data_IF_807087279744
#
_entry.id   IF_807087279744
#
_cell.length_a   1.000
_cell.length_b   1.000
_cell.length_c   1.000
_cell.angle_alpha   90.00
_cell.angle_beta   90.00
_cell.angle_gamma   90.00
#
_symmetry.space_group_name_H-M   'P 1'
#
loop_
_entity.id
_entity.type
_entity.pdbx_description
1 polymer ?
#
# COMPACT_ATOMS: atom_id res chain seq x y z
N UNK A 1 23.32 36.39 -51.29
CA UNK A 1 21.97 36.15 -51.53
C UNK A 1 22.52 35.43 -50.33
N UNK A 2 21.53 35.47 -48.90
CA UNK A 2 21.22 34.66 -47.79
C UNK A 2 20.77 33.32 -48.08
N UNK A 3 21.74 32.33 -47.75
CA UNK A 3 21.33 31.05 -48.17
C UNK A 3 20.61 30.42 -46.61
N UNK A 4 19.12 29.88 -47.01
CA UNK A 4 18.10 29.15 -45.66
C UNK A 4 19.23 28.32 -45.53
N UNK A 5 19.08 27.91 -43.86
CA UNK A 5 19.55 26.77 -43.60
C UNK A 5 18.45 25.75 -43.10
N UNK A 6 18.56 24.88 -43.26
CA UNK A 6 17.40 23.96 -43.70
C UNK A 6 16.57 23.88 -41.72
N UNK A 7 15.49 23.72 -41.31
CA UNK A 7 14.79 23.43 -39.86
C UNK A 7 14.80 22.10 -40.33
N UNK A 8 16.14 21.10 -39.78
CA UNK A 8 15.27 20.01 -39.62
C UNK A 8 16.48 20.21 -38.02
N UNK A 9 15.28 19.72 -36.57
CA UNK A 9 15.35 18.90 -35.76
C UNK A 9 14.03 18.84 -34.84
N UNK A 10 13.95 17.40 -35.02
CA UNK A 10 12.99 16.32 -34.35
C UNK A 10 11.90 16.46 -33.74
N UNK A 11 10.75 15.60 -34.25
CA UNK A 11 10.09 15.23 -33.33
C UNK A 11 10.68 14.66 -32.25
N UNK A 12 10.71 15.62 -31.15
CA UNK A 12 11.11 15.17 -29.80
C UNK A 12 9.61 14.60 -29.38
N UNK A 13 9.17 13.12 -29.70
CA UNK A 13 8.22 12.93 -29.10
C UNK A 13 7.94 13.34 -27.59
N UNK A 14 7.14 13.88 -27.38
CA UNK A 14 6.92 14.46 -25.85
C UNK A 14 6.71 13.65 -25.05
N UNK A 15 7.82 13.01 -23.98
CA UNK A 15 7.86 12.01 -23.20
C UNK A 15 6.43 12.68 -22.12
N UNK A 16 5.41 11.06 -22.23
CA UNK A 16 4.21 11.75 -21.74
C UNK A 16 4.27 10.73 -19.98
N UNK A 17 4.17 11.58 -19.11
CA UNK A 17 4.61 11.39 -17.67
C UNK A 17 2.77 11.40 -17.03
N UNK A 18 2.84 9.98 -16.38
CA UNK A 18 2.46 9.23 -15.08
C UNK A 18 1.52 10.35 -14.09
N UNK A 19 0.02 9.19 -13.77
CA UNK A 19 -0.18 9.72 -12.72
C UNK A 19 -0.81 8.09 -12.60
N UNK A 20 0.22 7.36 -11.59
CA UNK A 20 -0.54 6.26 -11.26
C UNK A 20 -1.04 5.88 -10.05
N UNK A 21 -2.45 5.49 -10.07
CA UNK A 21 -3.10 5.21 -8.89
C UNK A 21 -3.06 3.69 -8.48
N UNK A 22 -2.06 2.99 -8.19
CA UNK A 22 -2.04 1.77 -7.61
C UNK A 22 -0.67 1.51 -7.07
N UNK A 23 -0.85 0.53 -5.88
CA UNK A 23 0.54 0.32 -4.77
C UNK A 23 1.56 -0.60 -5.92
N UNK A 24 1.16 -1.10 -6.94
CA UNK A 24 1.85 -2.49 -8.14
C UNK A 24 2.17 -2.07 -8.96
N UNK A 25 2.64 -1.00 -8.97
CA UNK A 25 3.39 -0.10 -10.70
C UNK A 25 4.00 -1.04 -11.40
N UNK A 26 4.82 -1.94 -11.28
CA UNK A 26 5.23 -2.95 -11.96
C UNK A 26 4.51 -4.05 -12.74
N UNK A 27 3.44 -4.34 -12.53
CA UNK A 27 2.21 -5.26 -12.95
C UNK A 27 1.27 -4.43 -13.66
N UNK A 28 1.15 -2.94 -14.01
CA UNK A 28 0.83 -1.60 -14.38
C UNK A 28 1.13 -1.76 -15.69
N UNK A 29 2.51 -1.40 -15.64
CA UNK A 29 3.54 -1.23 -16.80
C UNK A 29 3.89 -2.46 -17.81
N UNK A 30 3.79 -3.41 -17.21
CA UNK A 30 3.65 -5.00 -17.51
C UNK A 30 2.35 -4.84 -18.87
N UNK A 31 1.11 -4.40 -18.32
CA UNK A 31 -0.44 -4.77 -18.49
C UNK A 31 -0.42 -3.02 -19.79
N UNK A 32 0.10 -1.97 -19.27
CA UNK A 32 0.44 -0.73 -20.11
C UNK A 32 0.84 -1.08 -21.17
N UNK A 33 2.17 -1.61 -21.31
CA UNK A 33 3.17 -2.30 -22.81
C UNK A 33 2.23 -3.17 -23.57
N UNK A 34 1.49 -4.02 -22.47
CA UNK A 34 0.68 -5.21 -23.51
C UNK A 34 -0.52 -4.59 -24.49
N UNK A 35 -0.80 -3.40 -23.91
CA UNK A 35 -2.13 -2.28 -24.38
C UNK A 35 -1.70 -1.19 -25.05
N UNK A 36 -0.09 -1.49 -25.46
CA UNK A 36 0.27 -0.41 -26.81
C UNK A 36 -0.35 0.98 -26.03
N UNK A 37 -0.49 1.28 -25.13
CA UNK A 37 -0.66 2.82 -24.71
C UNK A 37 0.26 3.70 -24.39
N UNK A 38 0.43 4.82 -24.74
CA UNK A 38 0.85 5.73 -24.40
C UNK A 38 0.68 6.49 -23.10
N UNK A 39 -0.63 6.42 -22.28
CA UNK A 39 -0.54 6.61 -20.99
C UNK A 39 -0.03 6.05 -20.60
N UNK A 40 0.13 5.97 -18.73
CA UNK A 40 0.60 5.60 -17.65
C UNK A 40 -0.61 5.39 -16.23
N UNK A 41 -1.70 5.95 -16.85
CA UNK A 41 -2.90 6.56 -15.74
C UNK A 41 -3.87 4.92 -15.87
N UNK A 42 -3.92 4.11 -14.28
CA UNK A 42 -4.37 3.81 -13.93
C UNK A 42 -5.57 4.01 -13.03
N UNK A 43 -6.25 3.87 -12.83
CA UNK A 43 -7.63 4.48 -12.04
C UNK A 43 -7.84 2.97 -10.83
N UNK A 44 -8.76 3.37 -9.79
CA UNK A 44 -9.39 2.25 -9.11
C UNK A 44 -10.75 2.56 -9.92
N UNK A 45 -11.71 1.55 -9.56
CA UNK A 45 -12.74 1.34 -10.06
C UNK A 45 -13.86 2.18 -9.45
N UNK A 46 -14.12 2.39 -8.07
CA UNK A 46 -15.06 3.65 -7.07
C UNK A 46 -14.04 4.76 -7.74
N UNK A 47 -13.29 5.28 -8.28
CA UNK A 47 -12.89 6.51 -8.49
C UNK A 47 -13.29 6.54 -9.82
N UNK A 48 -13.62 5.67 -10.66
CA UNK A 48 -14.11 5.59 -11.98
C UNK A 48 -15.86 6.17 -11.86
N UNK A 49 -16.15 5.30 -11.22
CA UNK A 49 -17.73 5.93 -10.75
C UNK A 49 -17.86 7.55 -9.89
N UNK A 50 -16.93 7.79 -9.15
CA UNK A 50 -16.89 9.09 -8.06
C UNK A 50 -16.36 10.11 -9.07
N UNK A 51 -15.79 10.08 -10.22
CA UNK A 51 -15.53 11.37 -11.43
C UNK A 51 -16.37 11.14 -12.47
N UNK A 52 -17.85 10.27 -12.48
CA UNK A 52 -18.37 10.10 -13.34
C UNK A 52 -17.85 9.82 -14.60
N UNK A 53 -17.07 8.87 -14.71
CA UNK A 53 -16.39 8.34 -16.00
C UNK A 53 -17.07 6.62 -16.47
N UNK A 54 -16.55 6.16 -17.49
CA UNK A 54 -17.58 5.37 -17.86
C UNK A 54 -16.24 4.24 -18.87
N UNK A 55 -16.35 3.03 -18.61
CA UNK A 55 -16.06 1.62 -19.19
C UNK A 55 -16.26 2.28 -20.99
N UNK A 56 -15.60 2.03 -21.78
CA UNK A 56 -15.49 1.71 -23.22
C UNK A 56 -16.22 0.41 -23.22
N UNK A 57 -16.48 0.77 -24.56
CA UNK A 57 -17.37 -1.02 -24.47
C UNK A 57 -16.63 -2.07 -24.50
N UNK A 58 -17.38 -2.91 -23.83
CA UNK A 58 -16.21 -4.40 -23.88
C UNK A 58 -14.59 -3.87 -22.99
N UNK A 59 -14.82 -3.11 -22.40
CA UNK A 59 -13.01 -2.58 -22.06
C UNK A 59 -13.13 -3.27 -20.64
N UNK A 60 -12.43 -4.20 -20.22
CA UNK A 60 -11.78 -5.55 -19.39
C UNK A 60 -10.77 -4.49 -18.21
N UNK A 61 -11.80 -4.32 -17.24
CA UNK A 61 -10.39 -3.94 -15.50
C UNK A 61 -9.32 -5.22 -15.49
N UNK A 62 -8.05 -4.80 -15.11
CA UNK A 62 -6.79 -5.53 -14.41
C UNK A 62 -7.31 -5.57 -13.35
N UNK A 63 -7.69 -6.82 -12.45
CA UNK A 63 -8.09 -7.25 -11.62
C UNK A 63 -6.76 -7.71 -10.94
N UNK A 64 -6.62 -6.97 -9.49
CA UNK A 64 -5.58 -7.83 -8.75
C UNK A 64 -6.05 -8.03 -7.51
N UNK A 65 -5.22 -9.64 -7.06
CA UNK A 65 -5.41 -9.87 -6.10
C UNK A 65 -4.31 -9.04 -5.01
N UNK A 66 -4.66 -8.92 -4.00
CA UNK A 66 -3.70 -8.05 -3.11
C UNK A 66 -3.71 -8.83 -1.69
N UNK A 67 -2.48 -9.56 -1.05
CA UNK A 67 -2.90 -9.23 0.76
C UNK A 67 -3.05 -8.08 1.48
N UNK A 68 -3.90 -8.07 2.34
CA UNK A 68 -4.08 -6.81 2.98
C UNK A 68 -4.20 -7.29 4.21
N UNK A 69 -3.21 -6.76 5.15
CA UNK A 69 -2.99 -7.13 6.23
C UNK A 69 -4.39 -6.32 7.56
N UNK A 70 -4.81 -7.33 7.50
CA UNK A 70 -6.19 -7.27 8.83
C UNK A 70 -5.74 -7.10 10.23
N UNK A 71 -5.84 -5.58 10.73
CA UNK A 71 -5.09 -5.61 12.24
C UNK A 71 -6.29 -6.02 13.03
N UNK A 72 -6.52 -6.84 13.63
CA UNK A 72 -7.57 -7.10 14.84
C UNK A 72 -6.96 -7.13 16.38
N UNK A 73 -8.20 -6.47 17.02
CA UNK A 73 -7.85 -6.53 18.81
C UNK A 73 -9.17 -7.35 19.03
N UNK A 74 -8.65 -7.87 19.98
CA UNK A 74 -10.19 -8.61 20.80
C UNK A 74 -10.41 -7.64 21.79
N UNK A 75 -11.61 -8.11 21.93
CA UNK A 75 -12.63 -7.35 22.81
C UNK A 75 -11.74 -7.85 24.68
N UNK A 76 -10.99 -8.42 24.75
CA UNK A 76 -10.59 -8.72 26.18
C UNK A 76 -9.47 -7.89 25.98
N UNK A 77 -8.73 -6.94 25.31
CA UNK A 77 -7.66 -6.41 25.15
C UNK A 77 -8.06 -4.95 25.64
N UNK A 78 -9.71 -4.60 25.76
CA UNK A 78 -9.87 -3.86 25.66
C UNK A 78 -10.03 -3.46 27.52
N UNK A 79 -9.90 -1.97 27.87
CA UNK A 79 -10.25 -2.07 29.73
C UNK A 79 -11.43 -1.92 30.02
N UNK A 80 -12.29 -1.32 29.11
CA UNK A 80 -13.69 -1.52 29.32
C UNK A 80 -14.89 -1.74 28.33
N UNK A 81 -14.58 -3.21 27.84
CA UNK A 81 -15.41 -3.55 26.65
C UNK A 81 -16.67 -3.11 26.64
N UNK A 82 -17.11 -2.86 25.31
CA UNK A 82 -18.63 -2.88 25.31
C UNK A 82 -19.62 -3.89 25.82
N UNK A 83 -20.54 -3.36 26.18
CA UNK A 83 -21.62 -4.58 26.68
C UNK A 83 -22.62 -4.76 25.40
N UNK A 84 -22.09 -6.00 25.15
CA UNK A 84 -23.04 -6.24 24.17
C UNK A 84 -23.12 -7.74 24.09
N UNK A 85 -24.48 -8.65 23.57
CA UNK A 85 -24.95 -9.58 23.41
C UNK A 85 -22.91 -10.68 23.08
N UNK A 86 -23.33 -12.13 23.28
CA UNK A 86 -21.79 -12.78 23.14
C UNK A 86 -22.34 -13.18 21.57
N UNK A 87 -21.22 -13.70 21.07
CA UNK A 87 -20.72 -13.66 19.64
C UNK A 87 -20.96 -15.31 19.48
N UNK A 88 -21.83 -16.27 19.21
CA UNK A 88 -21.77 -17.39 18.92
C UNK A 88 -20.34 -17.88 17.94
N UNK A 89 -19.59 -17.26 17.56
CA UNK A 89 -18.09 -17.14 16.35
C UNK A 89 -17.52 -15.91 16.44
N UNK A 90 -16.22 -15.93 16.03
CA UNK A 90 -15.73 -15.27 15.73
C UNK A 90 -15.80 -13.56 15.09
N UNK A 91 -16.40 -12.87 15.07
CA UNK A 91 -17.12 -11.77 14.71
C UNK A 91 -16.64 -10.14 15.05
N UNK A 92 -17.17 -9.46 13.95
CA UNK A 92 -16.62 -8.16 13.57
C UNK A 92 -17.59 -7.02 14.40
N UNK A 93 -16.95 -6.50 15.61
CA UNK A 93 -17.87 -5.50 16.02
C UNK A 93 -18.60 -4.34 15.39
N UNK A 94 -18.14 -4.02 14.37
CA UNK A 94 -18.70 -3.16 13.11
C UNK A 94 -19.99 -3.75 12.33
N UNK A 95 -19.77 -4.96 11.96
CA UNK A 95 -21.14 -5.27 11.10
C UNK A 95 -21.71 -6.04 11.73
N UNK A 96 -21.64 -6.29 12.98
CA UNK A 96 -22.12 -7.61 14.18
C UNK A 96 -22.22 -9.09 12.93
N UNK A 97 -21.82 -9.03 11.79
CA UNK A 97 -21.40 -10.44 10.91
C UNK A 97 -20.31 -11.15 11.54
N UNK A 98 -20.75 -12.37 11.70
CA UNK A 98 -19.64 -13.63 11.49
C UNK A 98 -18.72 -13.04 10.70
N UNK A 99 -17.12 -13.68 10.77
CA UNK A 99 -16.16 -13.52 9.73
C UNK A 99 -16.12 -15.14 9.24
N UNK A 100 -15.81 -15.18 7.67
CA UNK A 100 -15.56 -16.58 7.42
C UNK A 100 -15.22 -17.67 7.37
N UNK A 101 -14.90 -18.87 7.23
CA UNK A 101 -14.05 -20.27 7.71
C UNK A 101 -12.55 -19.72 8.07
N UNK A 102 -12.28 -19.13 6.96
CA UNK A 102 -10.45 -18.74 7.02
C UNK A 102 -10.22 -17.95 8.17
N UNK A 103 -10.93 -17.39 8.56
CA UNK A 103 -10.67 -15.91 9.54
C UNK A 103 -11.42 -16.72 10.65
N UNK A 104 -12.34 -17.26 10.82
CA UNK A 104 -12.68 -18.25 12.18
C UNK A 104 -11.63 -19.06 12.38
N UNK A 105 -10.38 -20.16 11.66
CA UNK A 105 -9.48 -20.76 12.15
C UNK A 105 -8.65 -20.02 12.61
N UNK A 106 -7.86 -18.93 12.09
CA UNK A 106 -7.26 -17.64 12.51
C UNK A 106 -7.56 -17.17 13.59
N UNK A 107 -8.24 -16.58 13.80
CA UNK A 107 -8.93 -15.92 15.19
C UNK A 107 -9.31 -16.89 16.09
N UNK A 108 -9.48 -18.23 15.78
CA UNK A 108 -9.55 -19.16 17.02
C UNK A 108 -8.26 -19.56 17.88
N UNK A 109 -7.01 -19.92 16.49
CA UNK A 109 -6.01 -20.21 16.93
C UNK A 109 -5.43 -19.03 17.90
N UNK A 110 -5.40 -17.75 17.43
CA UNK A 110 -4.91 -16.91 18.38
C UNK A 110 -5.52 -16.51 19.72
N UNK A 111 -6.71 -16.73 19.38
CA UNK A 111 -7.77 -16.99 20.82
C UNK A 111 -7.25 -17.62 21.71
N UNK A 112 -6.84 -18.50 21.38
CA UNK A 112 -6.26 -19.99 22.28
C UNK A 112 -4.85 -19.61 22.69
N UNK A 113 -4.10 -19.15 21.76
CA UNK A 113 -2.53 -18.75 21.85
C UNK A 113 -2.42 -18.01 23.29
N UNK A 114 -3.57 -16.77 22.91
CA UNK A 114 -3.65 -15.27 24.04
C UNK A 114 -4.55 -15.84 25.40
N UNK A 115 -5.59 -16.91 25.21
CA UNK A 115 -6.60 -17.05 26.13
C UNK A 115 -8.17 -16.23 25.99
N UNK A 116 -8.26 -15.52 25.02
CA UNK A 116 -8.86 -14.85 24.71
C UNK A 116 -10.50 -15.62 24.63
N UNK A 117 -11.32 -15.51 25.79
CA UNK A 117 -12.53 -15.45 25.69
C UNK A 117 -13.50 -14.99 24.84
N UNK A 118 -13.82 -13.42 24.69
CA UNK A 118 -14.58 -12.77 23.95
C UNK A 118 -14.28 -13.21 22.44
N UNK A 119 -15.58 -13.52 21.64
CA UNK A 119 -15.58 -13.84 20.11
C UNK A 119 -15.41 -12.24 19.61
N UNK A 120 -15.49 -10.92 19.94
CA UNK A 120 -15.84 -9.90 19.32
C UNK A 120 -14.28 -9.36 18.96
N UNK A 121 -14.44 -8.76 17.63
CA UNK A 121 -13.10 -8.30 17.18
C UNK A 121 -13.22 -7.29 16.76
N UNK A 122 -12.00 -6.41 16.90
CA UNK A 122 -12.78 -4.83 16.29
C UNK A 122 -11.37 -4.41 15.55
N UNK A 123 -11.12 -3.18 14.60
CA UNK A 123 -10.31 -2.41 14.46
C UNK A 123 -9.59 -1.67 15.27
N UNK A 124 -8.33 -0.87 14.93
CA UNK A 124 -7.75 0.24 16.20
C UNK A 124 -8.62 1.48 15.65
N UNK A 125 -8.99 2.28 14.08
CA UNK A 125 -9.88 2.84 14.21
C UNK A 125 -11.14 2.93 14.55
N UNK A 126 -11.72 1.64 14.92
CA UNK A 126 -13.29 1.39 15.34
C UNK A 126 -13.30 1.34 17.00
N UNK A 127 -11.82 0.92 17.47
CA UNK A 127 -11.96 1.61 19.16
C UNK A 127 -11.66 3.24 19.24
N UNK A 128 -10.88 3.67 18.14
CA UNK A 128 -10.81 5.49 18.11
C UNK A 128 -12.10 5.94 18.06
N UNK A 129 -12.94 5.64 17.02
CA UNK A 129 -14.63 6.31 17.07
C UNK A 129 -15.27 6.03 17.74
N UNK A 130 -15.23 4.83 18.59
CA UNK A 130 -15.92 4.36 19.41
C UNK A 130 -15.53 4.58 21.67
N UNK A 131 -14.15 5.78 21.10
CA UNK A 131 -13.36 6.06 22.70
C UNK A 131 -12.97 4.87 23.49
N UNK A 132 -13.00 3.69 22.81
CA UNK A 132 -12.54 2.63 23.56
C UNK A 132 -10.95 2.43 23.97
N UNK A 133 -10.60 2.34 25.00
CA UNK A 133 -9.69 2.49 25.45
C UNK A 133 -8.46 0.89 25.60
N UNK A 134 -7.48 0.74 24.71
CA UNK A 134 -6.36 -0.89 25.12
C UNK A 134 -5.89 -0.79 26.11
N UNK A 135 -5.66 -1.91 26.57
CA UNK A 135 -4.90 -2.19 28.04
C UNK A 135 -3.83 -1.75 27.78
N UNK A 136 -2.72 -1.60 28.94
CA UNK A 136 -1.29 -1.92 28.13
C UNK A 136 -0.95 -2.84 28.03
N UNK A 137 0.46 -3.35 26.89
CA UNK A 137 0.25 -4.07 25.99
C UNK A 137 -0.20 -5.02 25.26
N UNK A 138 -1.51 -4.78 24.75
CA UNK A 138 -2.79 -4.57 23.69
C UNK A 138 -2.17 -5.34 23.12
N UNK A 139 -1.65 -6.18 22.07
CA UNK A 139 -1.10 -6.85 20.75
C UNK A 139 -2.56 -7.35 19.34
N UNK A 140 -1.95 -6.43 18.33
CA UNK A 140 -2.98 -6.83 17.01
C UNK A 140 -3.06 -8.36 16.94
N UNK A 141 -3.54 -8.76 16.83
CA UNK A 141 -3.69 -10.26 15.54
C UNK A 141 -3.96 -9.58 14.05
N UNK A 142 -2.52 -9.56 13.61
CA UNK A 142 -2.59 -9.25 12.28
C UNK A 142 -2.74 -10.55 11.12
N UNK A 143 -3.38 -10.50 10.28
CA UNK A 143 -4.32 -11.85 9.38
C UNK A 143 -3.81 -10.90 8.05
N UNK A 144 -3.58 -12.02 7.21
CA UNK A 144 -3.54 -11.84 5.64
C UNK A 144 -4.38 -11.90 5.02
N UNK A 145 -5.36 -10.84 5.03
CA UNK A 145 -6.67 -11.26 4.11
C UNK A 145 -6.05 -10.93 2.42
N UNK A 146 -6.93 -11.20 1.88
CA UNK A 146 -7.16 -11.48 0.23
C UNK A 146 -8.22 -10.20 -0.12
N UNK A 147 -7.42 -8.79 -0.81
CA UNK A 147 -8.16 -7.79 -0.92
C UNK A 147 -8.31 -8.07 -2.82
N UNK A 148 -9.29 -7.89 -3.22
CA UNK A 148 -9.64 -7.55 -4.83
C UNK A 148 -9.69 -6.45 -5.26
N UNK A 149 -8.25 -5.63 -6.20
CA UNK A 149 -8.69 -4.40 -6.85
C UNK A 149 -9.09 -4.72 -8.04
N UNK A 150 -9.80 -3.45 -8.70
CA UNK A 150 -9.96 -3.46 -9.87
C UNK A 150 -9.60 -2.10 -10.35
N UNK A 151 -8.98 -2.65 -11.94
CA UNK A 151 -8.01 -1.37 -12.22
C UNK A 151 -8.46 -0.98 -13.51
N UNK A 152 -8.66 0.47 -13.90
CA UNK A 152 -8.89 0.52 -15.34
C UNK A 152 -7.85 1.22 -16.01
N UNK A 153 -7.43 1.05 -17.13
CA UNK A 153 -6.38 2.02 -17.76
C UNK A 153 -6.89 3.07 -18.02
N UNK A 154 -6.63 4.31 -18.23
CA UNK A 154 -6.98 5.31 -18.84
C UNK A 154 -7.46 5.48 -20.56
N UNK A 155 -7.35 4.21 -21.36
CA UNK A 155 -7.48 4.34 -22.76
C UNK A 155 -8.60 3.36 -22.31
N UNK A 156 -9.20 3.11 -21.68
CA UNK A 156 -10.18 2.04 -21.41
C UNK A 156 -11.25 2.95 -21.00
N UNK A 157 -11.49 4.12 -20.35
CA UNK A 157 -12.46 4.79 -20.46
C UNK A 157 -13.01 6.10 -21.38
N UNK A 158 -13.95 6.21 -21.27
CA UNK A 158 -14.56 6.94 -22.29
C UNK A 158 -14.18 8.81 -22.08
N UNK A 159 -13.10 9.32 -22.40
CA UNK A 159 -12.57 11.17 -21.86
C UNK A 159 -11.95 10.30 -20.70
N UNK A 160 -10.98 9.43 -20.59
CA UNK A 160 -9.76 8.68 -19.91
C UNK A 160 -8.72 9.56 -19.53
N UNK A 161 -8.16 10.27 -21.37
CA UNK A 161 -7.57 11.04 -21.78
C UNK A 161 -7.20 12.37 -20.75
N UNK A 162 -8.21 12.43 -20.18
CA UNK A 162 -8.48 13.79 -19.11
C UNK A 162 -7.65 14.00 -17.88
N UNK A 163 -7.43 12.42 -17.54
CA UNK A 163 -7.17 11.71 -16.79
C UNK A 163 -5.89 12.33 -16.32
N UNK A 164 -4.71 12.79 -17.63
CA UNK A 164 -3.26 13.03 -17.47
C UNK A 164 -3.44 14.22 -17.15
N UNK A 165 -4.08 15.05 -17.31
CA UNK A 165 -3.91 16.82 -16.81
C UNK A 165 -5.10 16.79 -15.80
N UNK A 166 -5.96 15.79 -14.98
CA UNK A 166 -6.48 16.21 -13.79
C UNK A 166 -5.85 16.36 -12.66
N UNK A 167 -6.14 17.36 -11.68
CA UNK A 167 -5.23 17.68 -10.78
C UNK A 167 -5.21 16.58 -9.81
N UNK A 168 -4.21 16.25 -9.17
CA UNK A 168 -3.82 14.87 -8.36
C UNK A 168 -2.65 15.60 -7.48
N UNK A 169 -2.97 15.09 -5.83
CA UNK A 169 -2.00 15.64 -4.98
C UNK A 169 -0.82 14.28 -4.78
N UNK A 170 0.74 14.52 -5.02
CA UNK A 170 1.57 14.41 -5.17
C UNK A 170 1.84 13.27 -3.85
N UNK A 171 1.58 13.95 -2.52
CA UNK A 171 1.80 13.47 -1.29
C UNK A 171 0.68 12.58 -1.28
N UNK A 172 -0.51 12.54 -0.99
CA UNK A 172 -1.75 12.16 -0.99
C UNK A 172 -2.10 10.99 -1.74
N UNK A 173 -1.81 11.33 -3.23
CA UNK A 173 -1.99 10.64 -4.72
C UNK A 173 -3.61 10.88 -4.62
N UNK A 174 -4.41 11.53 -3.91
CA UNK A 174 -5.87 11.58 -4.47
C UNK A 174 -6.11 12.85 -5.33
N UNK A 175 -7.11 12.21 -6.09
CA UNK A 175 -7.58 13.14 -7.05
C UNK A 175 -8.05 14.43 -6.22
N UNK A 176 -7.64 15.47 -7.01
CA UNK A 176 -8.98 16.74 -5.81
C UNK A 176 -10.19 16.86 -6.86
N UNK A 177 -10.75 16.98 -5.81
CA UNK A 177 -12.74 17.22 -5.97
C UNK A 177 -13.09 17.43 -7.11
N UNK A 178 -13.64 17.19 -8.43
CA UNK A 178 -13.85 18.48 -9.65
C UNK A 178 -14.96 19.52 -8.73
N UNK A 179 -15.40 19.25 -7.78
CA UNK A 179 -16.46 20.46 -6.43
C UNK A 179 -15.79 21.61 -5.86
N UNK A 180 -14.33 20.98 -5.60
CA UNK A 180 -13.60 21.96 -4.93
C UNK A 180 -13.16 22.82 -5.95
N UNK A 181 -13.04 24.10 -4.66
CA UNK A 181 -12.10 25.38 -5.35
C UNK A 181 -10.78 25.16 -5.55
N UNK A 182 -10.22 24.24 -4.76
CA UNK A 182 -8.73 23.57 -5.24
C UNK A 182 -8.63 23.34 -7.10
N UNK A 183 -9.25 22.49 -7.24
CA UNK A 183 -9.57 21.44 -8.06
C UNK A 183 -9.60 22.66 -9.42
N UNK A 184 -10.13 23.67 -9.11
CA UNK A 184 -10.58 24.74 -10.78
C UNK A 184 -9.51 25.23 -10.72
N UNK A 185 -9.27 25.82 -9.53
CA UNK A 185 -7.80 26.79 -9.46
C UNK A 185 -6.21 26.08 -10.12
N UNK A 186 -6.16 24.54 -9.63
CA UNK A 186 -5.38 23.97 -10.38
C UNK A 186 -5.40 23.62 -11.39
N UNK A 187 -6.84 23.24 -12.44
CA UNK A 187 -7.27 22.79 -13.73
C UNK A 187 -6.64 23.99 -14.64
N UNK A 188 -7.26 25.19 -13.81
CA UNK A 188 -6.91 26.73 -15.18
C UNK A 188 -5.27 27.15 -14.96
N UNK A 189 -4.87 26.59 -13.98
CA UNK A 189 -3.68 26.57 -14.04
C UNK A 189 -2.74 25.69 -15.21
N UNK A 190 -3.08 24.43 -14.93
CA UNK A 190 -2.67 23.63 -15.65
C UNK A 190 -3.12 23.95 -17.24
N UNK A 191 -4.01 24.80 -17.27
CA UNK A 191 -4.45 24.96 -19.02
C UNK A 191 -3.88 26.06 -19.56
N UNK A 192 -3.17 26.66 -18.58
CA UNK A 192 -2.73 27.86 -18.97
C UNK A 192 -1.59 28.39 -18.78
N UNK A 193 -0.60 27.44 -18.13
CA UNK A 193 0.80 26.85 -18.74
C UNK A 193 1.02 25.81 -19.21
N UNK A 194 -0.18 24.97 -19.43
CA UNK A 194 0.26 23.91 -20.78
C UNK A 194 0.63 22.66 -20.15
N UNK A 195 0.96 22.61 -18.80
CA UNK A 195 1.19 21.54 -18.07
C UNK A 195 0.38 19.89 -18.96
N UNK A 196 1.20 19.09 -19.08
CA UNK A 196 1.10 17.73 -19.97
C UNK A 196 0.56 16.68 -18.44
N UNK A 197 1.44 16.79 -17.41
CA UNK A 197 0.70 16.54 -15.94
C UNK A 197 0.04 17.35 -14.97
N UNK A 198 -1.42 16.61 -14.69
CA UNK A 198 -2.36 17.14 -13.23
C UNK A 198 -1.46 17.11 -12.06
N UNK A 199 -0.04 16.14 -11.90
CA UNK A 199 0.36 15.81 -10.96
C UNK A 199 1.21 17.13 -9.97
N UNK A 200 0.50 17.32 -8.87
CA UNK A 200 1.11 18.72 -7.84
C UNK A 200 1.84 18.13 -6.68
N UNK A 201 2.64 19.02 -6.00
CA UNK A 201 3.54 19.41 -4.54
C UNK A 201 3.54 20.29 -3.91
N UNK A 202 2.85 20.08 -2.61
CA UNK A 202 3.10 21.22 -1.92
C UNK A 202 4.66 21.84 -1.19
N UNK A 203 4.94 22.80 -0.92
CA UNK A 203 6.13 22.77 -0.69
C UNK A 203 6.27 21.73 0.35
N UNK A 204 6.30 21.63 1.33
CA UNK A 204 5.96 20.41 2.45
C UNK A 204 6.42 19.25 1.99
N UNK A 205 5.77 19.00 0.86
CA UNK A 205 6.22 17.61 0.16
C UNK A 205 7.61 17.92 -0.68
N UNK A 206 7.87 18.96 -1.21
CA UNK A 206 8.65 18.48 -1.87
C UNK A 206 10.26 18.54 -1.09
N UNK A 207 10.05 19.18 0.48
CA UNK A 207 10.87 18.91 1.49
C UNK A 207 11.18 17.51 2.08
N UNK A 208 9.82 16.72 1.97
CA UNK A 208 9.83 15.61 2.22
C UNK A 208 10.44 14.66 1.55
N UNK A 209 10.05 14.76 -0.04
CA UNK A 209 10.79 14.10 -1.19
C UNK A 209 12.09 14.74 -1.73
N UNK A 210 12.68 15.92 -0.86
CA UNK A 210 14.05 15.89 -1.47
C UNK A 210 13.67 16.45 -2.83
N UNK A 211 13.11 17.09 -3.41
CA UNK A 211 12.89 17.68 -4.23
C UNK A 211 13.00 19.08 -4.90
N UNK A 212 13.60 19.33 -5.50
CA UNK A 212 13.71 20.89 -6.10
C UNK A 212 12.99 21.45 -7.11
N UNK A 213 12.48 22.77 -6.83
CA UNK A 213 11.83 23.32 -7.88
C UNK A 213 12.50 24.23 -8.86
N UNK A 214 12.52 24.32 -10.07
CA UNK A 214 13.20 25.20 -10.72
C UNK A 214 13.59 26.38 -10.94
N UNK A 215 14.32 26.93 -10.79
CA UNK A 215 14.78 28.54 -10.27
C UNK A 215 13.83 29.46 -11.28
N UNK A 216 13.00 30.38 -11.05
CA UNK A 216 12.22 31.39 -11.12
C UNK A 216 10.58 30.88 -11.38
N UNK A 217 10.39 29.63 -11.09
CA UNK A 217 9.01 29.22 -11.50
C UNK A 217 7.96 29.72 -10.23
N UNK A 218 6.93 29.89 -10.27
CA UNK A 218 5.64 30.51 -9.57
C UNK A 218 5.05 29.55 -9.25
N UNK A 219 4.51 29.35 -7.78
CA UNK A 219 3.72 28.19 -7.25
C UNK A 219 1.94 28.75 -7.62
N UNK A 220 1.48 28.35 -7.58
CA UNK A 220 -0.20 28.26 -7.49
C UNK A 220 -0.24 28.31 -5.33
N UNK A 221 -0.77 29.47 -5.53
CA UNK A 221 -1.23 29.57 -3.73
C UNK A 221 -2.68 29.35 -3.90
N UNK A 222 -2.89 28.43 -3.05
CA UNK A 222 -4.02 27.80 -2.19
C UNK A 222 -4.22 28.15 -0.71
N UNK A 223 -5.13 29.19 -0.54
CA UNK A 223 -5.42 29.50 0.44
C UNK A 223 -6.52 28.75 0.67
N UNK A 224 -6.59 27.98 1.97
CA UNK A 224 -7.79 26.77 2.89
C UNK A 224 -8.68 27.87 3.64
N UNK A 225 -9.86 27.16 4.63
CA UNK A 225 -10.64 27.73 5.40
C UNK A 225 -10.20 28.01 6.67
N UNK A 226 -8.56 27.11 6.51
CA UNK A 226 -8.43 27.16 7.95
C UNK A 226 -7.22 28.82 8.09
N UNK A 227 -7.12 29.57 7.27
CA UNK A 227 -6.33 30.33 7.26
C UNK A 227 -4.73 29.97 6.64
N UNK A 228 -4.92 28.75 6.43
CA UNK A 228 -3.59 28.38 5.68
C UNK A 228 -3.42 28.56 4.55
N UNK A 229 -2.27 29.01 4.09
CA UNK A 229 -2.02 28.91 2.43
C UNK A 229 -0.69 27.80 1.93
N UNK A 230 -0.89 27.12 1.25
CA UNK A 230 -0.28 26.22 0.45
C UNK A 230 0.07 26.38 -0.68
N UNK A 231 1.59 26.67 -0.28
CA UNK A 231 2.40 26.80 -2.20
C UNK A 231 2.34 25.60 -2.81
N UNK A 232 2.23 25.58 -4.10
CA UNK A 232 2.29 24.05 -4.91
C UNK A 232 2.27 24.29 -6.06
N UNK A 233 3.29 23.49 -6.29
CA UNK A 233 4.31 23.46 -7.65
C UNK A 233 3.87 21.65 -8.27
N UNK A 234 3.54 22.02 -9.63
CA UNK A 234 2.99 20.96 -10.87
C UNK A 234 4.84 20.19 -10.88
N UNK A 235 4.49 19.02 -11.19
CA UNK A 235 5.78 18.06 -11.44
C UNK A 235 6.53 18.77 -12.37
N UNK A 236 6.24 19.33 -13.54
CA UNK A 236 6.49 19.89 -14.59
C UNK A 236 7.47 20.88 -13.99
N UNK A 237 7.66 21.50 -13.23
CA UNK A 237 8.12 22.95 -12.35
C UNK A 237 9.25 22.50 -11.65
N UNK A 238 9.11 21.47 -11.67
CA UNK A 238 10.57 20.64 -10.60
C UNK A 238 11.82 19.88 -11.57
N UNK A 239 12.67 20.33 -11.00
CA UNK A 239 14.59 20.61 -11.48
C UNK A 239 14.46 19.19 -11.99
N UNK A 240 13.91 18.01 -11.31
CA UNK A 240 14.18 16.77 -11.68
C UNK A 240 12.39 15.82 -11.45
N UNK A 241 12.10 16.39 -12.61
CA UNK A 241 10.85 15.68 -13.28
C UNK A 241 10.55 14.13 -12.43
N UNK A 242 11.62 13.03 -12.71
CA UNK A 242 11.56 11.67 -13.11
C UNK A 242 11.92 11.46 -11.86
N UNK A 243 13.26 12.05 -11.08
CA UNK A 243 13.23 11.69 -9.32
C UNK A 243 11.60 11.72 -8.51
N UNK A 244 10.83 12.70 -8.79
CA UNK A 244 9.60 13.16 -8.17
C UNK A 244 8.46 11.79 -8.50
N UNK A 245 8.70 11.27 -9.50
CA UNK A 245 8.14 10.09 -9.93
C UNK A 245 8.07 8.30 -9.47
N UNK A 246 9.69 8.91 -9.40
CA UNK A 246 10.26 7.67 -8.42
C UNK A 246 10.18 7.74 -6.54
N UNK A 247 9.95 8.66 -6.42
CA UNK A 247 8.99 8.57 -4.89
C UNK A 247 7.73 8.73 -5.14
N UNK A 248 7.07 8.49 -5.96
CA UNK A 248 5.60 8.09 -6.18
C UNK A 248 5.77 6.16 -6.39
N UNK A 249 6.80 5.45 -6.63
CA UNK A 249 6.99 4.21 -6.87
C UNK A 249 6.86 3.83 -5.00
N UNK A 250 5.70 3.25 -4.36
CA UNK A 250 5.65 2.61 -3.39
C UNK A 250 6.70 1.57 -3.83
N UNK A 251 7.92 1.22 -2.99
CA UNK A 251 8.92 -0.27 -2.57
C UNK A 251 7.41 -0.98 -2.57
N UNK A 252 7.42 -2.04 -3.12
CA UNK A 252 6.62 -3.09 -2.86
C UNK A 252 6.06 -3.05 -1.36
N UNK A 253 5.45 -3.14 -1.61
CA UNK A 253 4.29 -2.91 -0.04
C UNK A 253 5.01 -3.57 0.90
N UNK A 254 5.75 -3.62 2.09
CA UNK A 254 6.34 -4.66 2.74
C UNK A 254 5.71 -5.23 3.07
N UNK A 255 5.64 -6.83 2.65
CA UNK A 255 4.49 -7.36 3.00
C UNK A 255 4.58 -7.56 4.55
N UNK A 256 3.92 -8.10 5.49
CA UNK A 256 4.28 -8.15 6.71
C UNK A 256 4.75 -9.08 6.87
N UNK A 257 6.55 -9.01 7.40
CA UNK A 257 6.38 -10.67 8.03
C UNK A 257 6.31 -11.09 8.86
N UNK A 258 5.96 -12.52 9.31
CA UNK A 258 5.23 -13.52 10.30
C UNK A 258 6.11 -13.89 11.08
N UNK A 259 6.15 -14.75 12.31
CA UNK A 259 6.61 -15.62 12.70
C UNK A 259 5.77 -16.83 12.39
N UNK A 260 5.82 -18.33 12.17
CA UNK A 260 4.83 -19.23 11.93
C UNK A 260 3.89 -18.99 13.41
N UNK A 261 3.52 -18.29 14.13
CA UNK A 261 2.91 -17.91 15.33
C UNK A 261 2.20 -17.34 14.90
N UNK A 262 2.10 -16.75 13.68
CA UNK A 262 1.46 -15.33 13.07
C UNK A 262 1.31 -14.13 13.90
N UNK A 263 2.68 -14.07 14.69
CA UNK A 263 3.38 -13.36 15.00
C UNK A 263 3.63 -12.27 14.24
N UNK A 264 3.34 -10.96 14.16
CA UNK A 264 3.92 -9.50 13.28
C UNK A 264 5.42 -9.39 13.82
N UNK A 265 6.73 -9.45 12.93
CA UNK A 265 7.86 -9.44 13.53
C UNK A 265 8.39 -7.98 13.15
N UNK A 266 8.10 -7.13 14.04
CA UNK A 266 7.99 -5.73 14.26
C UNK A 266 9.65 -5.06 14.60
N UNK A 267 10.34 -6.24 14.40
CA UNK A 267 12.07 -5.39 14.63
C UNK A 267 12.83 -5.07 13.20
N UNK A 268 13.31 -3.32 13.60
CA UNK A 268 14.07 -2.37 12.85
C UNK A 268 14.80 -2.95 12.07
N UNK A 269 15.58 -3.51 12.77
CA UNK A 269 16.96 -4.61 12.22
C UNK A 269 16.36 -5.48 10.84
N UNK A 270 15.33 -6.30 10.69
CA UNK A 270 15.03 -6.86 10.23
C UNK A 270 14.32 -6.16 8.83
N UNK A 271 13.99 -4.93 8.75
CA UNK A 271 14.22 -4.00 7.66
C UNK A 271 14.31 -4.32 5.79
N UNK A 272 15.51 -5.06 6.16
CA UNK A 272 15.96 -6.14 4.80
C UNK A 272 16.30 -7.59 4.82
N UNK A 273 15.05 -8.59 5.37
CA UNK A 273 14.95 -9.96 4.96
C UNK A 273 15.45 -10.02 3.51
N UNK A 274 16.15 -10.91 3.51
CA UNK A 274 15.98 -11.66 1.93
C UNK A 274 14.46 -11.95 1.21
N UNK A 275 14.34 -11.72 -0.11
CA UNK A 275 13.64 -12.21 -0.36
C UNK A 275 12.85 -13.45 -0.72
N UNK A 276 11.83 -14.20 -0.42
CA UNK A 276 11.01 -14.99 -0.59
C UNK A 276 9.77 -15.01 -1.25
N UNK A 277 8.94 -16.10 -1.44
CA UNK A 277 7.29 -16.29 -2.13
C UNK A 277 6.65 -15.87 -1.02
N UNK A 278 6.98 -16.94 0.16
CA UNK A 278 6.57 -16.90 1.96
C UNK A 278 7.25 -15.65 2.82
N UNK A 279 5.74 -15.01 3.61
CA UNK A 279 6.11 -13.68 4.23
C UNK A 279 6.28 -14.50 6.19
N UNK A 280 6.04 -15.97 6.12
CA UNK A 280 6.64 -16.39 7.20
C UNK A 280 7.94 -16.83 7.61
N UNK A 281 8.33 -16.77 8.76
CA UNK A 281 9.54 -16.96 9.65
C UNK A 281 9.20 -17.96 10.95
N UNK A 282 10.48 -18.87 11.06
CA UNK A 282 10.69 -19.20 12.43
C UNK A 282 11.90 -18.92 13.13
N UNK A 283 12.01 -19.40 14.25
CA UNK A 283 13.30 -19.21 14.83
C UNK A 283 14.00 -20.74 14.75
N UNK A 284 15.27 -20.40 14.45
CA UNK A 284 15.56 -22.25 14.24
C UNK A 284 15.62 -22.94 15.66
N UNK A 285 15.53 -22.15 16.84
CA UNK A 285 14.96 -23.11 17.65
C UNK A 285 13.38 -23.57 17.85
N UNK A 286 12.66 -22.90 17.51
CA UNK A 286 11.14 -23.83 17.15
C UNK A 286 11.00 -24.28 15.66
N UNK A 287 12.51 -24.24 15.08
CA UNK A 287 12.26 -25.51 13.54
C UNK A 287 12.61 -26.47 14.40
N UNK A 288 13.78 -26.63 15.59
CA UNK A 288 14.02 -27.90 16.27
C UNK A 288 13.25 -28.43 16.97
N UNK A 289 12.24 -27.76 17.60
CA UNK A 289 11.47 -27.84 18.82
C UNK A 289 10.30 -28.73 18.02
N UNK A 290 9.69 -28.07 16.63
CA UNK A 290 8.36 -28.73 16.26
C UNK A 290 8.83 -29.75 15.26
N UNK A 291 10.29 -30.55 15.40
CA UNK A 291 10.78 -30.91 14.08
C UNK A 291 10.99 -31.02 12.34
N UNK A 292 10.75 -29.51 12.38
CA UNK A 292 10.77 -28.93 11.16
C UNK A 292 12.31 -28.80 10.73
N UNK A 293 13.06 -29.79 9.87
CA UNK A 293 14.31 -29.45 9.82
C UNK A 293 15.00 -28.54 8.69
N UNK A 294 15.74 -27.46 8.89
CA UNK A 294 15.97 -26.83 8.19
C UNK A 294 17.17 -27.16 7.44
N UNK A 295 16.94 -27.19 5.67
CA UNK A 295 17.99 -27.63 5.13
C UNK A 295 19.54 -27.18 5.08
N UNK A 296 20.36 -28.73 4.55
CA UNK A 296 21.62 -28.29 4.84
C UNK A 296 22.39 -27.14 4.62
N UNK A 297 21.90 -26.60 3.31
CA UNK A 297 22.71 -25.02 2.44
C UNK A 297 22.10 -24.12 2.94
N UNK A 298 21.09 -24.24 3.94
CA UNK A 298 20.41 -23.03 3.93
C UNK A 298 20.41 -23.10 5.55
N UNK A 299 21.09 -23.65 6.56
CA UNK A 299 21.51 -23.81 8.05
C UNK A 299 22.34 -21.95 8.32
N UNK A 300 23.41 -22.22 7.36
CA UNK A 300 24.06 -20.62 7.05
C UNK A 300 23.77 -19.37 6.98
N UNK A 301 22.48 -19.67 6.41
CA UNK A 301 21.70 -18.47 6.00
C UNK A 301 21.16 -17.72 6.74
N UNK A 302 20.26 -18.30 8.25
CA UNK A 302 19.73 -17.55 8.82
C UNK A 302 19.96 -16.05 8.82
N UNK A 303 18.88 -15.37 9.90
CA UNK A 303 18.92 -13.85 9.40
C UNK A 303 18.88 -13.38 11.55
N UNK A 304 20.07 -12.81 11.77
CA UNK A 304 20.46 -13.14 12.99
C UNK A 304 19.47 -11.77 14.22
N UNK A 305 18.23 -11.83 14.15
CA UNK A 305 17.62 -10.95 15.43
C UNK A 305 18.63 -10.43 16.53
N UNK A 306 18.93 -9.48 16.10
CA UNK A 306 19.29 -8.70 17.26
C UNK A 306 18.34 -7.82 18.75
N UNK A 307 18.16 -8.32 19.48
CA UNK A 307 17.52 -7.73 20.55
C UNK A 307 18.46 -6.63 21.30
N UNK A 308 18.09 -5.40 21.28
CA UNK A 308 18.31 -4.23 21.73
C UNK A 308 18.42 -4.52 23.11
N UNK A 309 19.61 -4.38 23.82
CA UNK A 309 19.51 -5.12 25.15
C UNK A 309 19.88 -6.61 25.68
N UNK A 310 19.94 -7.59 24.79
CA UNK A 310 20.50 -8.49 25.21
C UNK A 310 21.53 -9.18 24.46
N UNK A 311 23.09 -8.89 25.28
CA UNK A 311 24.28 -9.26 24.82
C UNK A 311 24.27 -11.10 24.48
N UNK A 312 23.40 -11.92 24.80
CA UNK A 312 23.72 -13.05 24.91
C UNK A 312 23.26 -14.18 24.02
N UNK A 313 21.77 -13.78 23.25
CA UNK A 313 20.78 -14.83 22.76
C UNK A 313 20.61 -14.64 21.42
N UNK A 314 21.15 -14.66 20.21
CA UNK A 314 21.65 -14.33 18.73
C UNK A 314 20.34 -15.41 18.52
N UNK A 315 18.87 -15.15 18.58
CA UNK A 315 18.05 -15.98 17.76
C UNK A 315 18.47 -15.73 16.32
N UNK A 316 18.38 -17.04 15.52
CA UNK A 316 18.42 -16.79 14.13
C UNK A 316 17.12 -17.16 13.68
N UNK A 317 16.96 -16.49 12.57
CA UNK A 317 15.46 -16.15 12.06
C UNK A 317 15.50 -17.57 10.54
N UNK A 318 14.62 -18.24 10.19
CA UNK A 318 14.74 -18.76 8.83
C UNK A 318 13.42 -18.97 8.14
N UNK A 319 13.05 -18.59 6.71
CA UNK A 319 12.15 -18.39 6.05
C UNK A 319 11.61 -20.26 6.46
N UNK A 320 10.20 -19.95 6.30
CA UNK A 320 9.74 -21.51 6.10
C UNK A 320 9.54 -22.22 4.52
N UNK A 321 10.37 -21.47 3.62
CA UNK A 321 10.89 -22.15 2.01
C UNK A 321 12.47 -22.40 2.56
N UNK A 322 13.33 -22.47 3.71
CA UNK A 322 14.23 -22.57 4.16
C UNK A 322 13.95 -24.32 4.48
N UNK A 323 12.89 -24.81 4.99
CA UNK A 323 12.93 -26.36 5.71
C UNK A 323 12.93 -27.08 4.31
N UNK A 324 12.85 -28.53 5.06
CA UNK A 324 12.94 -29.33 4.03
C UNK A 324 11.34 -29.90 3.74
N UNK A 325 10.45 -29.78 4.57
CA UNK A 325 9.59 -29.51 4.15
C UNK A 325 8.37 -28.37 4.32
N UNK A 326 7.85 -27.63 3.60
CA UNK A 326 7.45 -25.98 3.63
C UNK A 326 5.86 -26.40 3.99
N UNK A 327 5.65 -27.29 3.25
CA UNK A 327 3.85 -27.53 3.35
C UNK A 327 3.50 -28.60 4.29
N UNK A 328 4.50 -29.15 5.05
CA UNK A 328 3.79 -29.74 6.08
C UNK A 328 3.91 -28.61 7.67
N UNK A 329 4.99 -27.90 7.85
CA UNK A 329 4.78 -26.75 8.91
C UNK A 329 3.65 -25.58 8.84
N UNK A 330 3.51 -25.68 7.09
CA UNK A 330 1.88 -24.88 7.41
C UNK A 330 1.29 -25.11 7.76
N UNK A 331 0.86 -27.10 7.01
CA UNK A 331 -0.34 -27.53 7.70
C UNK A 331 -0.63 -27.92 9.25
N UNK A 332 0.84 -27.79 9.94
CA UNK A 332 0.68 -28.03 11.79
C UNK A 332 0.63 -26.87 12.41
N UNK A 333 0.73 -25.71 11.53
CA UNK A 333 0.89 -24.61 12.33
C UNK A 333 -0.85 -24.28 11.79
N UNK A 334 -1.63 -24.43 11.23
CA UNK A 334 -2.95 -24.26 10.52
C UNK A 334 -2.92 -22.60 9.48
N UNK A 335 -1.74 -22.89 9.02
CA UNK A 335 -1.57 -21.38 7.83
C UNK A 335 -2.05 -22.07 6.81
N UNK A 336 -2.94 -21.74 6.24
CA UNK A 336 -3.49 -22.32 4.75
C UNK A 336 -2.96 -21.43 4.39
N UNK A 337 -1.72 -21.85 3.12
CA UNK A 337 -1.18 -20.85 2.00
C UNK A 337 -1.61 -21.16 0.75
N UNK A 338 -1.99 -19.98 0.60
CA UNK A 338 -2.25 -20.39 -1.46
C UNK A 338 -1.49 -19.46 -2.09
#
# INVERSE_FOLDING_TARGET
MFRRLPLSIEAVGAVRTIVVFSQQHHILESNQKARSSPSNVWIEDWEVENHGLQPEPGAVPTQLLLDKPLELFNFDQLLSPPEVMEAPRHSSYSSRKMYGEKLQFELNDRAQKHGFQSKWWLTRAQAIKNSLTFKGGARSSIILTKSSLKLFHSSQLIGGEALMTHPVSGGSRKLYSKKGEAFQILSDYIRQNKFNSGLYFTNRQLEFFKLAVQPSQTPVSLDVTSGDRYLIYNVEQLEDPELALKTLDRSPVNIPTFLLSGEPIQNESLKKLPKFKSNYWLSGRDAELYQWPIRENEKKKGVPLKNEGSASLQVELYNVEQLSNPEEAFAKAGLFVQ
#
